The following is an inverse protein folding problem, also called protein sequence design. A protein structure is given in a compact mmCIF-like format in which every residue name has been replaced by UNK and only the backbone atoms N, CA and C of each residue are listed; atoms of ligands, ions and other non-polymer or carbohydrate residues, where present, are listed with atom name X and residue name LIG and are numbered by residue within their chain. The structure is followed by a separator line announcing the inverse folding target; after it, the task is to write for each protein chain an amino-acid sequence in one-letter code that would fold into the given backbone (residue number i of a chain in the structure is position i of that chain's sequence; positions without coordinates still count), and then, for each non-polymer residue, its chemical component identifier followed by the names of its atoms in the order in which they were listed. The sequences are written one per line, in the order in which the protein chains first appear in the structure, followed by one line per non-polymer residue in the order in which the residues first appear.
data_IF_237875275862
#
_entry.id   IF_237875275862
#
_cell.length_a   1.000
_cell.length_b   1.000
_cell.length_c   1.000
_cell.angle_alpha   90.00
_cell.angle_beta   90.00
_cell.angle_gamma   90.00
#
_symmetry.space_group_name_H-M   'P 1'
#
loop_
_entity.id
_entity.type
_entity.pdbx_description
1 polymer ?
#
# COMPACT_ATOMS: atom_id res chain seq x y z
N UNK A 1 -14.65 -0.68 32.74
CA UNK A 1 -14.73 -0.59 31.18
C UNK A 1 -13.45 -0.93 30.52
N UNK A 2 -13.14 -2.35 29.65
CA UNK A 2 -11.67 -2.78 29.96
C UNK A 2 -11.07 -1.71 28.56
N UNK A 3 -10.06 -0.77 28.59
CA UNK A 3 -9.83 -0.06 27.41
C UNK A 3 -8.64 -0.64 27.03
N UNK A 4 -8.40 -0.60 25.58
CA UNK A 4 -7.48 -1.44 24.71
C UNK A 4 -6.26 -0.23 25.25
N UNK A 5 -5.13 -0.86 24.86
CA UNK A 5 -4.11 -0.08 25.10
C UNK A 5 -3.64 0.22 23.83
N UNK A 6 -3.05 1.82 23.50
CA UNK A 6 -2.62 2.21 22.35
C UNK A 6 -0.88 2.44 22.32
N UNK A 7 -0.56 1.58 20.82
CA UNK A 7 1.02 1.31 20.97
C UNK A 7 1.65 2.10 19.71
N UNK A 8 2.39 2.25 20.15
CA UNK A 8 2.76 3.68 19.55
C UNK A 8 2.06 4.64 18.54
N UNK A 9 0.71 4.90 18.97
CA UNK A 9 -0.40 5.77 18.40
C UNK A 9 -0.83 4.86 16.83
N UNK A 10 -0.23 3.44 16.56
CA UNK A 10 -0.53 3.03 15.43
C UNK A 10 -1.62 1.62 15.77
N UNK A 11 -1.22 1.08 16.48
CA UNK A 11 -1.55 -0.19 16.96
C UNK A 11 -2.64 -0.42 18.46
N UNK A 12 -3.83 -1.15 18.49
CA UNK A 12 -4.45 -1.26 19.12
C UNK A 12 -4.43 -2.74 19.83
N UNK A 13 -4.11 -3.03 21.42
CA UNK A 13 -4.04 -4.47 21.94
C UNK A 13 -5.07 -4.62 22.99
N UNK A 14 -5.13 -5.51 23.71
CA UNK A 14 -5.89 -6.08 25.20
C UNK A 14 -4.36 -6.65 25.68
N UNK A 15 -4.06 -6.03 27.12
CA UNK A 15 -3.38 -7.00 28.19
C UNK A 15 -3.95 -8.62 27.97
N UNK A 16 -2.56 -8.99 27.78
CA UNK A 16 -2.29 -10.60 27.30
C UNK A 16 -2.40 -10.99 25.88
N UNK A 17 -2.20 -10.01 24.86
CA UNK A 17 -1.18 -10.09 23.68
C UNK A 17 -2.64 -10.48 22.65
N UNK A 18 -1.74 -11.48 21.48
CA UNK A 18 -2.85 -11.92 20.38
C UNK A 18 -3.97 -12.64 20.74
N UNK A 19 -3.81 -13.86 21.56
CA UNK A 19 -4.86 -14.74 21.86
C UNK A 19 -5.94 -13.54 22.89
N UNK A 20 -5.82 -13.03 23.51
CA UNK A 20 -7.06 -12.42 24.52
C UNK A 20 -7.45 -10.82 23.54
N UNK A 21 -6.08 -10.52 22.60
CA UNK A 21 -7.19 -9.14 21.96
C UNK A 21 -7.94 -10.04 20.52
N UNK A 22 -7.69 -11.13 19.97
CA UNK A 22 -8.52 -12.08 19.00
C UNK A 22 -9.70 -12.04 19.54
N UNK A 23 -9.52 -12.64 21.03
CA UNK A 23 -11.15 -13.02 21.43
C UNK A 23 -11.85 -11.57 21.98
N UNK A 24 -11.50 -10.79 22.38
CA UNK A 24 -12.22 -9.10 22.68
C UNK A 24 -12.39 -9.15 20.92
N UNK A 25 -12.11 -8.61 20.30
CA UNK A 25 -12.18 -8.21 18.72
C UNK A 25 -13.18 -9.10 18.37
N UNK A 26 -13.10 -10.50 17.97
CA UNK A 26 -13.95 -11.59 17.73
C UNK A 26 -14.87 -11.71 18.12
N UNK A 27 -15.02 -11.35 19.71
CA UNK A 27 -16.27 -11.47 20.92
C UNK A 27 -17.48 -10.30 20.41
N UNK A 28 -16.76 -8.73 20.59
CA UNK A 28 -17.38 -7.83 19.98
C UNK A 28 -18.19 -8.18 18.59
N UNK A 29 -17.26 -8.63 17.67
CA UNK A 29 -18.24 -8.34 16.40
C UNK A 29 -19.08 -9.59 15.99
N UNK A 30 -18.77 -10.58 17.22
CA UNK A 30 -20.20 -11.82 16.78
C UNK A 30 -21.38 -11.66 17.94
N UNK A 31 -20.61 -10.69 18.76
CA UNK A 31 -22.32 -10.40 20.06
C UNK A 31 -23.05 -9.45 19.38
N UNK A 32 -22.17 -8.26 18.63
CA UNK A 32 -23.09 -7.13 17.82
C UNK A 32 -23.97 -7.96 16.95
N UNK A 33 -23.44 -8.40 15.88
CA UNK A 33 -23.93 -9.18 14.68
C UNK A 33 -25.23 -10.10 14.89
N UNK A 34 -25.01 -10.84 15.72
CA UNK A 34 -26.09 -11.95 16.27
C UNK A 34 -27.20 -11.02 17.27
N UNK A 35 -26.91 -9.72 18.02
CA UNK A 35 -27.96 -8.78 18.32
C UNK A 35 -28.67 -7.79 17.87
N UNK A 36 -27.85 -7.52 16.43
CA UNK A 36 -28.26 -6.79 15.38
C UNK A 36 -27.78 -5.48 15.91
N UNK A 37 -26.79 -5.15 16.94
CA UNK A 37 -26.63 -4.04 16.78
C UNK A 37 -25.04 -2.84 16.29
N UNK A 38 -25.04 -1.88 16.48
CA UNK A 38 -23.70 -1.46 15.77
C UNK A 38 -22.69 -1.84 16.67
N UNK A 39 -21.40 -2.02 15.46
CA UNK A 39 -20.24 -2.36 16.12
C UNK A 39 -19.82 -1.21 17.06
N UNK A 40 -19.29 -1.64 18.08
CA UNK A 40 -18.97 -0.38 19.06
C UNK A 40 -17.18 -0.12 18.38
N UNK A 41 -16.83 0.02 17.57
CA UNK A 41 -15.60 0.37 16.71
C UNK A 41 -15.26 1.06 15.31
N UNK A 42 -14.79 2.12 15.97
CA UNK A 42 -14.69 2.98 14.69
C UNK A 42 -14.13 2.43 13.17
N UNK A 43 -13.56 3.11 12.31
CA UNK A 43 -13.16 2.65 11.16
C UNK A 43 -11.37 2.61 11.57
N UNK A 44 -11.23 3.82 12.33
CA UNK A 44 -9.63 3.78 13.06
C UNK A 44 -9.21 3.00 13.92
N UNK A 45 -10.21 2.56 15.14
CA UNK A 45 -9.59 1.61 15.72
C UNK A 45 -9.44 0.28 14.95
N UNK A 46 -10.63 -0.04 13.63
CA UNK A 46 -10.55 -1.21 13.60
C UNK A 46 -8.97 -1.16 12.19
N UNK A 47 -8.50 0.30 11.82
CA UNK A 47 -7.63 -0.19 11.22
C UNK A 47 -6.33 -0.49 12.25
N UNK A 48 -6.32 0.34 13.28
CA UNK A 48 -5.40 0.24 14.48
C UNK A 48 -5.19 -1.33 15.18
N UNK A 49 -6.77 -1.91 14.78
CA UNK A 49 -6.57 -4.10 15.99
C UNK A 49 -5.98 -4.57 14.12
N UNK A 50 -6.51 -4.36 13.07
CA UNK A 50 -6.05 -4.82 12.13
C UNK A 50 -4.48 -4.68 11.84
N UNK A 51 -3.48 -3.52 11.95
CA UNK A 51 -2.23 -3.39 12.48
C UNK A 51 -1.61 -3.84 13.02
N UNK A 52 -2.08 -4.36 14.11
CA UNK A 52 -1.98 -5.31 15.22
C UNK A 52 -1.69 -6.56 14.75
N UNK A 53 -2.38 -6.93 14.32
CA UNK A 53 -2.74 -8.92 13.83
C UNK A 53 -1.60 -8.57 12.95
N UNK A 54 -1.76 -8.10 11.19
CA UNK A 54 -0.37 -7.88 10.45
C UNK A 54 0.92 -8.11 11.01
N UNK A 55 0.68 -7.25 12.22
CA UNK A 55 2.48 -7.24 12.59
C UNK A 55 2.77 -8.38 13.44
N UNK A 56 1.63 -9.29 13.70
CA UNK A 56 1.82 -10.73 14.55
C UNK A 56 1.81 -12.20 13.78
N UNK A 57 2.41 -11.68 12.09
CA UNK A 57 1.97 -12.90 11.33
C UNK A 57 3.16 -13.45 11.50
N UNK A 58 4.08 -13.81 12.16
CA UNK A 58 5.23 -15.07 12.65
C UNK A 58 4.93 -15.65 13.41
N UNK A 59 3.55 -16.07 13.51
CA UNK A 59 3.33 -16.60 14.51
C UNK A 59 3.53 -18.72 14.31
N UNK A 60 4.21 -19.11 15.47
CA UNK A 60 4.48 -20.52 15.24
C UNK A 60 3.55 -21.54 15.33
N UNK A 61 2.58 -21.05 16.60
CA UNK A 61 1.67 -22.19 16.94
C UNK A 61 0.60 -22.13 16.28
N UNK A 62 -0.01 -23.49 16.19
CA UNK A 62 -1.03 -23.49 15.34
C UNK A 62 -2.59 -22.83 15.91
N UNK A 63 -2.65 -23.31 17.21
CA UNK A 63 -3.25 -21.95 17.84
C UNK A 63 -3.29 -20.72 17.46
N UNK A 64 -2.34 -20.41 17.50
CA UNK A 64 -2.12 -18.63 17.46
C UNK A 64 -2.18 -17.99 16.04
N UNK A 65 -1.59 -19.53 15.20
CA UNK A 65 -2.32 -18.79 13.59
C UNK A 65 -4.17 -18.49 13.28
N UNK A 66 -4.18 -19.54 14.00
CA UNK A 66 -6.19 -19.50 13.97
C UNK A 66 -6.41 -18.80 14.14
N UNK A 67 -6.42 -18.62 15.90
CA UNK A 67 -6.68 -16.97 16.34
C UNK A 67 -6.55 -15.50 15.68
N UNK A 68 -5.22 -15.59 15.07
CA UNK A 68 -5.35 -14.25 14.43
C UNK A 68 -5.61 -14.63 13.05
N UNK A 69 -6.32 -15.85 12.22
CA UNK A 69 -7.27 -15.26 11.02
C UNK A 69 -7.93 -15.43 11.21
N UNK A 70 -8.66 -16.20 12.40
CA UNK A 70 -10.18 -15.30 12.62
C UNK A 70 -10.57 -14.48 13.04
N UNK A 71 -9.66 -13.31 13.99
CA UNK A 71 -9.38 -11.96 14.33
C UNK A 71 -9.40 -11.09 12.70
N UNK A 72 -8.49 -11.99 11.95
CA UNK A 72 -8.49 -11.07 10.55
C UNK A 72 -9.43 -11.02 9.46
N UNK A 73 -10.33 -12.20 9.54
CA UNK A 73 -11.54 -12.40 8.73
C UNK A 73 -12.61 -11.71 9.45
N UNK A 74 -12.50 -12.09 10.93
CA UNK A 74 -13.46 -10.84 11.50
C UNK A 74 -13.53 -9.70 11.48
N UNK A 75 -12.27 -8.65 11.36
CA UNK A 75 -12.37 -7.25 10.35
C UNK A 75 -12.43 -7.33 9.47
N UNK A 76 -12.48 -8.26 8.82
CA UNK A 76 -12.55 -8.19 7.14
C UNK A 76 -14.04 -8.20 6.95
N UNK A 77 -15.05 -8.35 7.51
CA UNK A 77 -16.30 -8.89 7.46
C UNK A 77 -17.18 -7.47 8.17
N UNK A 78 -16.54 -6.07 8.93
CA UNK A 78 -16.62 -5.18 9.68
C UNK A 78 -17.81 -4.46 8.78
N UNK A 79 -17.85 -4.67 7.97
CA UNK A 79 -19.15 -3.80 6.94
C UNK A 79 -18.03 -2.19 6.53
N UNK A 80 -18.83 -1.00 6.99
CA UNK A 80 -18.61 0.02 6.85
C UNK A 80 -16.99 0.29 7.39
N UNK A 81 -16.50 -0.41 8.22
CA UNK A 81 -15.33 -0.26 9.04
C UNK A 81 -14.56 -1.28 8.43
N UNK A 82 -14.99 -1.90 7.16
CA UNK A 82 -13.42 -3.37 6.78
C UNK A 82 -12.22 -1.93 6.62
N UNK A 83 -11.46 -2.74 6.71
CA UNK A 83 -9.97 -2.06 7.17
C UNK A 83 -10.01 -2.24 5.27
N UNK A 84 -9.16 -1.61 4.47
CA UNK A 84 -8.97 -1.63 2.94
C UNK A 84 -7.41 -1.46 2.79
N UNK A 85 -6.88 -1.98 1.73
CA UNK A 85 -5.50 -2.24 1.75
C UNK A 85 -5.28 -1.05 0.10
N UNK A 86 -4.81 0.05 0.07
CA UNK A 86 -4.15 0.40 -1.26
C UNK A 86 -2.72 0.57 -1.61
N UNK A 87 -2.19 -0.04 -2.13
CA UNK A 87 -0.96 0.09 -2.51
C UNK A 87 -0.45 0.14 -3.93
N UNK A 88 0.49 0.44 -4.53
CA UNK A 88 0.77 0.10 -5.67
C UNK A 88 2.02 -1.10 -5.99
N UNK A 89 1.11 -1.63 -7.13
CA UNK A 89 1.94 -2.80 -7.42
C UNK A 89 3.05 -2.50 -8.28
N UNK A 90 4.62 -3.32 -7.79
CA UNK A 90 5.66 -3.25 -8.10
C UNK A 90 6.07 -1.96 -7.51
N UNK A 91 7.68 -1.92 -7.98
CA UNK A 91 7.92 -0.92 -7.15
C UNK A 91 7.74 0.90 -7.30
N UNK A 92 6.74 1.50 -7.45
CA UNK A 92 6.68 2.54 -8.26
C UNK A 92 7.20 3.12 -9.17
N UNK A 93 7.58 2.92 -9.71
CA UNK A 93 8.59 3.26 -11.13
C UNK A 93 8.15 3.25 -12.35
N UNK A 94 8.17 4.38 -12.92
CA UNK A 94 7.25 4.13 -14.13
C UNK A 94 8.12 4.89 -15.41
N UNK A 95 7.97 4.12 -16.08
CA UNK A 95 8.40 4.92 -17.48
C UNK A 95 8.25 5.96 -18.04
N UNK A 96 9.31 6.94 -18.67
CA UNK A 96 8.86 8.55 -18.91
C UNK A 96 7.81 8.43 -20.32
N UNK A 97 8.29 7.23 -21.19
CA UNK A 97 7.44 6.98 -22.67
C UNK A 97 5.75 6.63 -22.51
N UNK A 98 5.48 5.76 -21.40
CA UNK A 98 4.57 4.97 -21.19
C UNK A 98 4.39 5.04 -19.22
N UNK A 99 3.83 6.31 -18.55
CA UNK A 99 3.69 6.28 -17.67
C UNK A 99 2.49 5.88 -16.89
N UNK A 100 2.14 4.24 -16.70
CA UNK A 100 0.77 3.68 -16.45
C UNK A 100 1.18 3.52 -15.04
N UNK A 101 0.27 4.19 -14.08
CA UNK A 101 0.46 3.32 -12.19
C UNK A 101 -0.48 2.68 -12.03
N UNK A 102 -0.11 1.86 -11.52
CA UNK A 102 -0.81 1.11 -11.00
C UNK A 102 -0.78 0.75 -9.90
N UNK A 103 -2.31 0.30 -9.37
CA UNK A 103 -2.85 0.43 -8.19
C UNK A 103 -3.37 -1.39 -7.68
N UNK A 104 -3.47 -1.63 -6.23
CA UNK A 104 -4.04 -2.33 -5.84
C UNK A 104 -5.31 -2.00 -4.68
N UNK A 105 -6.60 -2.35 -5.06
CA UNK A 105 -7.40 -2.00 -3.97
C UNK A 105 -7.76 -3.10 -3.71
N UNK A 106 -7.51 -3.79 -2.43
CA UNK A 106 -7.70 -5.12 -1.66
C UNK A 106 -8.21 -4.70 -0.22
N UNK A 107 -9.27 -6.08 0.11
CA UNK A 107 -9.65 -6.66 1.59
C UNK A 107 -8.29 -6.66 2.28
N UNK A 108 -8.19 -6.92 4.24
CA UNK A 108 -7.57 -7.45 4.62
C UNK A 108 -6.12 -9.06 4.56
N UNK A 109 -7.41 -9.39 3.70
CA UNK A 109 -6.81 -11.13 3.48
C UNK A 109 -6.31 -10.75 1.68
N UNK A 110 -5.86 -10.15 0.98
CA UNK A 110 -5.33 -9.55 -0.39
C UNK A 110 -6.68 -9.73 -1.54
N UNK A 111 -7.91 -10.08 -1.17
CA UNK A 111 -8.93 -10.37 -1.88
C UNK A 111 -9.30 -9.13 -2.32
N UNK A 112 -9.92 -9.07 -3.20
CA UNK A 112 -10.94 -7.59 -4.11
C UNK A 112 -11.92 -7.83 -3.27
N UNK A 113 -12.01 -6.67 -3.22
CA UNK A 113 -13.23 -5.92 -2.27
C UNK A 113 -15.04 -5.92 -2.99
N UNK A 114 -15.51 -6.53 -2.08
CA UNK A 114 -16.92 -7.18 -2.80
C UNK A 114 -18.11 -6.15 -1.78
N UNK A 115 -18.85 -4.61 -2.34
CA UNK A 115 -18.62 -4.91 -3.73
C UNK A 115 -17.29 -4.62 -4.38
N UNK A 116 -16.98 -4.38 -6.06
CA UNK A 116 -16.18 -3.82 -6.76
C UNK A 116 -16.14 -2.62 -6.32
N UNK A 117 -14.84 -1.54 -5.94
CA UNK A 117 -14.91 0.42 -6.08
C UNK A 117 -15.52 0.22 -7.25
N UNK A 118 -16.33 1.57 -7.54
CA UNK A 118 -16.95 2.02 -8.83
C UNK A 118 -15.66 3.07 -8.98
N UNK A 119 -15.67 4.02 -8.22
CA UNK A 119 -15.06 5.24 -8.46
C UNK A 119 -13.90 5.06 -7.77
N UNK A 120 -12.58 5.14 -8.68
CA UNK A 120 -11.23 5.72 -7.94
C UNK A 120 -10.54 6.43 -8.67
N UNK A 121 -10.06 7.99 -7.97
CA UNK A 121 -9.53 8.54 -8.42
C UNK A 121 -8.14 9.16 -7.54
N UNK A 122 -7.33 9.53 -8.61
CA UNK A 122 -6.10 9.88 -7.76
C UNK A 122 -6.12 11.73 -7.95
N UNK A 123 -5.03 12.33 -7.13
CA UNK A 123 -4.77 13.62 -7.03
C UNK A 123 -3.11 13.55 -6.95
N UNK A 124 -2.43 13.64 -7.75
CA UNK A 124 -0.94 14.13 -8.20
C UNK A 124 -0.63 14.94 -7.93
N UNK A 125 0.29 14.79 -7.20
CA UNK A 125 1.58 15.99 -6.56
C UNK A 125 2.96 16.01 -6.60
N UNK A 126 3.53 16.67 -7.19
CA UNK A 126 4.93 17.02 -7.48
C UNK A 126 5.35 16.81 -6.19
N UNK A 127 6.50 16.04 -5.34
CA UNK A 127 6.65 15.78 -3.76
C UNK A 127 7.68 16.85 -3.44
N UNK A 128 8.84 18.09 -5.14
CA UNK A 128 9.72 18.97 -4.64
C UNK A 128 9.09 20.49 -4.36
N UNK A 129 7.69 20.36 -4.73
CA UNK A 129 6.99 21.81 -4.29
C UNK A 129 5.92 21.82 -4.03
N UNK A 130 5.41 20.24 -3.92
CA UNK A 130 3.95 20.00 -4.07
C UNK A 130 2.82 20.30 -5.61
N UNK A 131 3.69 21.00 -6.00
CA UNK A 131 2.46 21.68 -7.17
C UNK A 131 1.90 20.32 -8.12
N UNK A 132 0.41 21.05 -8.43
CA UNK A 132 -0.24 20.14 -8.52
C UNK A 132 -0.25 19.30 -10.06
N UNK A 133 0.11 18.52 -10.20
CA UNK A 133 0.09 17.63 -11.82
C UNK A 133 -1.23 17.43 -12.48
N UNK A 134 -2.00 16.53 -10.95
CA UNK A 134 -3.40 16.37 -11.50
C UNK A 134 -4.30 16.00 -10.44
N UNK A 135 -5.62 16.56 -10.51
CA UNK A 135 -6.33 16.39 -9.81
C UNK A 135 -7.55 14.71 -9.57
N UNK A 136 -7.69 15.14 -10.71
CA UNK A 136 -9.07 13.61 -10.79
C UNK A 136 -8.93 12.96 -12.04
N UNK A 137 -7.32 11.90 -11.63
CA UNK A 137 -7.06 10.74 -12.57
C UNK A 137 -8.22 9.60 -12.57
N UNK A 138 -8.74 9.66 -13.52
CA UNK A 138 -9.55 8.07 -13.30
C UNK A 138 -8.60 6.91 -13.37
N UNK A 139 -8.66 5.88 -12.31
CA UNK A 139 -8.17 4.70 -12.17
C UNK A 139 -9.25 3.55 -13.00
N UNK A 140 -8.57 2.77 -14.22
CA UNK A 140 -9.78 1.99 -14.69
C UNK A 140 -9.35 0.60 -14.17
N UNK A 141 -10.19 0.02 -13.81
CA UNK A 141 -9.99 -1.65 -13.50
C UNK A 141 -9.27 -2.13 -14.76
N UNK A 142 -8.35 -3.16 -14.42
CA UNK A 142 -7.39 -3.69 -15.42
C UNK A 142 -8.15 -5.29 -15.80
N UNK A 143 -8.42 -5.45 -16.77
CA UNK A 143 -9.60 -6.30 -17.48
C UNK A 143 -9.39 -7.58 -16.63
N UNK A 144 -8.71 -8.32 -16.71
CA UNK A 144 -8.06 -9.70 -15.67
C UNK A 144 -8.15 -9.73 -14.63
N UNK A 145 -8.09 -8.47 -13.87
CA UNK A 145 -8.35 -8.95 -12.03
C UNK A 145 -8.91 -7.09 -12.00
N UNK A 146 -10.07 -7.94 -11.26
CA UNK A 146 -10.77 -6.68 -10.62
C UNK A 146 -10.35 -5.72 -9.08
N UNK A 147 -9.34 -6.03 -8.55
CA UNK A 147 -8.51 -5.78 -7.45
C UNK A 147 -7.47 -4.96 -8.12
N UNK A 148 -7.11 -4.63 -9.21
CA UNK A 148 -6.08 -4.14 -10.03
C UNK A 148 -6.69 -2.83 -10.84
N UNK A 149 -6.19 -1.56 -10.60
CA UNK A 149 -6.90 -0.34 -10.87
C UNK A 149 -5.62 0.13 -11.95
N UNK A 150 -5.46 0.51 -13.11
CA UNK A 150 -4.50 1.58 -13.96
C UNK A 150 -4.56 2.77 -14.05
N UNK A 151 -3.96 3.62 -14.32
CA UNK A 151 -4.38 5.35 -14.19
C UNK A 151 -2.85 5.27 -15.84
N UNK A 152 -3.37 5.72 -16.76
CA UNK A 152 -2.49 6.08 -17.96
C UNK A 152 -2.06 7.66 -17.47
N UNK A 153 -1.03 8.18 -17.66
CA UNK A 153 -0.55 9.69 -17.07
C UNK A 153 -0.32 10.37 -18.38
N UNK A 154 -0.05 9.76 -19.58
CA UNK A 154 0.62 9.93 -20.97
C UNK A 154 0.22 12.23 -21.21
N UNK A 155 -0.83 11.88 -20.97
CA UNK A 155 -1.69 12.85 -21.06
C UNK A 155 -1.74 14.37 -20.19
N UNK A 156 -0.50 13.76 -19.03
CA UNK A 156 -0.62 14.94 -18.20
C UNK A 156 0.82 15.42 -18.11
N UNK A 157 1.51 14.86 -19.37
CA UNK A 157 3.26 14.79 -19.68
C UNK A 157 4.02 15.09 -18.24
N UNK A 158 4.22 13.92 -17.09
CA UNK A 158 4.78 13.86 -16.42
C UNK A 158 6.32 14.15 -16.45
N UNK A 159 7.39 15.26 -15.68
CA UNK A 159 8.33 14.94 -15.94
C UNK A 159 9.40 14.24 -14.79
N UNK A 160 10.34 14.13 -15.33
CA UNK A 160 11.24 13.11 -14.66
C UNK A 160 11.06 13.71 -13.29
N UNK A 161 10.45 12.71 -12.01
CA UNK A 161 10.61 13.42 -10.18
C UNK A 161 9.81 12.16 -9.93
N UNK A 162 10.13 12.62 -8.99
CA UNK A 162 9.40 11.95 -7.55
C UNK A 162 7.83 12.76 -7.11
N UNK A 163 6.59 11.53 -7.45
CA UNK A 163 4.90 12.67 -7.24
C UNK A 163 4.77 11.75 -6.13
N UNK A 164 3.87 12.54 -5.37
CA UNK A 164 2.92 11.56 -4.33
C UNK A 164 1.59 11.87 -4.76
N UNK A 165 0.69 10.43 -4.92
CA UNK A 165 -0.44 10.24 -5.18
C UNK A 165 -1.34 10.02 -3.94
N UNK A 166 -2.12 10.75 -4.20
CA UNK A 166 -3.60 10.49 -2.95
C UNK A 166 -4.92 9.80 -3.67
N UNK A 167 -4.72 8.13 -3.28
CA UNK A 167 -5.98 8.01 -4.19
C UNK A 167 -7.30 7.94 -3.48
N UNK A 168 -8.17 7.89 -3.62
CA UNK A 168 -9.46 7.83 -3.40
C UNK A 168 -10.25 7.19 -3.94
N UNK A 169 -11.15 5.93 -3.92
CA UNK A 169 -11.87 4.78 -3.51
C UNK A 169 -13.11 5.15 -3.04
N UNK A 170 -14.07 5.44 -3.68
CA UNK A 170 -15.29 5.42 -3.56
C UNK A 170 -15.87 6.70 -2.34
N UNK A 171 -14.86 7.72 -2.44
CA UNK A 171 -14.96 8.89 -1.02
C UNK A 171 -15.13 8.04 0.46
N UNK A 172 -14.77 6.86 0.36
CA UNK A 172 -14.76 5.97 1.62
C UNK A 172 -13.09 5.53 2.49
N UNK A 173 -12.66 5.54 1.31
CA UNK A 173 -11.12 4.30 1.70
C UNK A 173 -10.24 5.67 0.89
N UNK A 174 -9.00 6.58 1.59
CA UNK A 174 -7.76 7.19 0.99
C UNK A 174 -6.67 6.72 1.37
N UNK A 175 -5.74 7.09 0.80
CA UNK A 175 -4.68 6.72 0.74
C UNK A 175 -3.41 7.38 -0.08
N UNK A 176 -2.43 7.70 0.31
CA UNK A 176 -1.26 8.56 0.22
C UNK A 176 0.07 7.51 0.07
N UNK A 177 0.39 7.72 -1.48
CA UNK A 177 1.70 6.92 -1.41
C UNK A 177 2.42 7.68 -2.49
N UNK A 178 3.84 7.32 -2.62
CA UNK A 178 5.36 7.51 -3.99
C UNK A 178 5.20 7.06 -4.71
N UNK A 179 5.21 7.34 -5.83
CA UNK A 179 5.93 6.99 -7.33
C UNK A 179 7.10 7.71 -7.70
N UNK A 180 7.65 7.52 -8.72
CA UNK A 180 8.92 7.71 -9.56
C UNK A 180 8.83 8.22 -11.24
N UNK A 181 8.77 9.16 -11.97
CA UNK A 181 8.81 8.85 -13.24
C UNK A 181 10.11 9.02 -13.97
N UNK A 182 10.73 7.85 -14.25
CA UNK A 182 12.10 7.72 -14.12
C UNK A 182 12.57 8.42 -15.70
N UNK A 183 13.79 8.81 -15.85
CA UNK A 183 14.09 9.54 -17.03
C UNK A 183 14.85 8.66 -17.93
N UNK A 184 14.97 8.67 -19.27
CA UNK A 184 16.46 7.97 -19.76
C UNK A 184 17.33 8.94 -19.81
N UNK A 185 18.68 7.92 -19.07
CA UNK A 185 20.42 8.07 -19.24
C UNK A 185 20.61 7.86 -20.21
N UNK A 186 21.10 8.08 -21.27
CA UNK A 186 21.90 7.82 -22.15
C UNK A 186 23.54 7.83 -21.66
N UNK A 187 24.33 6.53 -22.10
CA UNK A 187 25.97 6.76 -21.78
C UNK A 187 26.37 7.23 -23.00
N UNK A 188 27.13 8.64 -22.58
CA UNK A 188 27.80 9.22 -23.57
C UNK A 188 28.70 8.65 -24.38
N UNK A 189 29.95 8.50 -23.19
CA UNK A 189 31.13 7.28 -23.74
C UNK A 189 31.34 6.27 -22.77
N UNK A 190 32.16 5.14 -22.66
CA UNK A 190 32.51 4.25 -21.54
C UNK A 190 33.58 4.08 -22.42
N UNK A 191 34.74 4.27 -21.09
CA UNK A 191 36.71 3.84 -21.53
C UNK A 191 36.99 2.71 -20.36
N UNK A 192 37.62 2.25 -21.11
CA UNK A 192 38.40 1.06 -20.26
C UNK A 192 39.55 1.26 -20.77
N UNK A 193 40.49 1.38 -19.10
CA UNK A 193 42.00 1.15 -19.18
C UNK A 193 42.70 0.08 -18.01
N UNK A 194 43.17 -0.24 -18.84
CA UNK A 194 44.36 -1.71 -18.23
C UNK A 194 45.55 -0.72 -17.61
N UNK A 195 45.59 -0.82 -16.72
CA UNK A 195 47.07 -0.66 -15.84
C UNK A 195 47.33 -1.61 -15.01
N UNK A 196 48.76 -1.48 -14.88
CA UNK A 196 49.78 -2.72 -13.84
C UNK A 196 49.79 -1.52 -12.91
N UNK A 197 49.91 -2.33 -11.50
CA UNK A 197 50.19 -2.01 -10.15
C UNK A 197 51.45 -1.30 -9.65
N UNK A 198 52.28 -1.72 -10.27
CA UNK A 198 53.69 -1.45 -10.02
C UNK A 198 54.40 -0.36 -11.23
N UNK A 199 53.73 -0.13 -12.09
CA UNK A 199 53.92 1.18 -12.59
C UNK A 199 53.74 2.42 -12.65
N UNK A 200 54.41 3.85 -13.00
CA UNK A 200 53.40 4.69 -12.61
C UNK A 200 53.40 5.69 -13.97
N UNK A 201 53.19 4.61 -14.89
CA UNK A 201 52.65 5.18 -16.58
C UNK A 201 51.47 5.38 -17.10
N UNK A 202 50.78 6.44 -17.15
CA UNK A 202 49.62 6.91 -17.96
C UNK A 202 49.04 5.56 -18.39
N UNK A 203 47.44 5.48 -17.94
CA UNK A 203 46.68 4.54 -17.70
C UNK A 203 46.21 4.23 -19.24
N UNK A 204 46.12 3.96 -20.24
CA UNK A 204 46.09 3.82 -21.82
C UNK A 204 44.79 3.67 -21.47
N UNK A 205 43.57 4.31 -21.92
CA UNK A 205 42.41 3.96 -21.96
C UNK A 205 41.33 3.60 -23.26
N UNK A 206 40.49 2.58 -23.61
CA UNK A 206 40.01 2.22 -24.86
C UNK A 206 38.88 2.89 -24.82
N UNK A 207 38.18 3.76 -25.63
CA UNK A 207 36.91 3.96 -25.64
C UNK A 207 36.23 2.72 -26.20
N UNK A 208 35.19 1.95 -25.88
CA UNK A 208 34.14 1.12 -26.08
C UNK A 208 32.80 1.82 -27.21
N UNK A 209 33.04 1.90 -28.21
CA UNK A 209 31.98 2.34 -28.92
C UNK A 209 30.89 1.46 -29.08
#
# INVERSE_FOLDING_TARGET
IVQADEVDGKMLQFEGGLSITALVVTGIFRVTNIFKKPIPLDSEQAVKFATYFLNRRSVQSAKGAHVLIEALKTLNSAGKSTPVCIQLIGNGQLDSDDPVLNVAVLDLLGNPIIPPPQNIYGKILLKKDNSVLAEKVQLTPKSSDKSIFAAQLSNYKPTRGIYSVVINADNTFTQTMFFKVLGRVKVHSLEIGVAEADTSSSVKKQSVT
#
